data_IF_028087546317
#
_entry.id   IF_028087546317
#
_cell.length_a   1.000
_cell.length_b   1.000
_cell.length_c   1.000
_cell.angle_alpha   90.00
_cell.angle_beta   90.00
_cell.angle_gamma   90.00
#
_symmetry.space_group_name_H-M   'P 1'
#
loop_
_entity.id
_entity.type
_entity.pdbx_description
1 polymer ?
#
# COMPACT_ATOMS: atom_id res chain seq x y z
N UNK A 1 -40.51 14.55 -42.88
CA UNK A 1 -39.65 13.51 -43.62
C UNK A 1 -39.19 12.34 -43.01
N UNK A 2 -39.45 10.62 -43.39
CA UNK A 2 -39.26 10.15 -42.70
C UNK A 2 -37.78 9.58 -43.50
N UNK A 3 -36.94 8.83 -42.01
CA UNK A 3 -35.75 8.07 -42.73
C UNK A 3 -36.08 6.39 -42.40
N UNK A 4 -36.03 5.86 -43.70
CA UNK A 4 -36.22 4.46 -42.92
C UNK A 4 -35.09 3.42 -42.70
N UNK A 5 -34.76 2.60 -42.10
CA UNK A 5 -33.93 1.73 -42.04
C UNK A 5 -32.76 1.38 -42.50
N UNK A 6 -31.41 1.34 -41.59
CA UNK A 6 -30.86 0.07 -42.48
C UNK A 6 -30.13 -0.88 -41.27
N UNK A 7 -31.25 -1.80 -41.14
CA UNK A 7 -31.10 -3.03 -40.10
C UNK A 7 -29.59 -3.52 -40.70
N UNK A 8 -29.11 -4.96 -39.17
CA UNK A 8 -28.09 -5.82 -39.20
C UNK A 8 -26.79 -5.13 -39.22
N UNK A 9 -25.93 -5.41 -38.48
CA UNK A 9 -24.56 -5.27 -37.79
C UNK A 9 -24.00 -4.03 -37.46
N UNK A 10 -23.76 -4.11 -36.27
CA UNK A 10 -22.45 -3.91 -35.22
C UNK A 10 -22.32 -4.56 -34.07
N UNK A 11 -21.42 -5.51 -33.69
CA UNK A 11 -20.30 -6.07 -33.07
C UNK A 11 -20.92 -5.40 -31.76
N UNK A 12 -21.35 -6.52 -31.22
CA UNK A 12 -21.28 -6.37 -29.36
C UNK A 12 -19.49 -5.77 -29.35
N UNK A 13 -19.68 -4.60 -28.77
CA UNK A 13 -18.42 -4.28 -27.60
C UNK A 13 -18.79 -3.93 -26.23
N UNK A 14 -19.36 -4.99 -25.82
CA UNK A 14 -19.25 -4.67 -23.87
C UNK A 14 -17.78 -4.39 -23.60
N UNK A 15 -17.71 -3.00 -23.29
CA UNK A 15 -16.09 -3.20 -22.90
C UNK A 15 -16.69 -3.45 -21.13
N UNK A 16 -16.06 -4.23 -20.81
CA UNK A 16 -15.91 -4.70 -20.15
C UNK A 16 -14.46 -3.91 -19.16
N UNK A 17 -15.23 -3.12 -18.33
CA UNK A 17 -14.08 -2.34 -17.78
C UNK A 17 -13.47 -2.76 -16.60
N UNK A 18 -12.29 -3.48 -16.81
CA UNK A 18 -11.64 -4.54 -15.82
C UNK A 18 -11.27 -3.42 -14.74
N UNK A 19 -11.70 -3.47 -13.62
CA UNK A 19 -11.18 -2.43 -12.61
C UNK A 19 -10.10 -3.19 -11.96
N UNK A 20 -8.88 -2.60 -12.05
CA UNK A 20 -7.59 -2.82 -11.79
C UNK A 20 -7.92 -1.90 -9.89
N UNK A 21 -8.34 -3.15 -9.15
CA UNK A 21 -8.40 -2.62 -8.41
C UNK A 21 -6.82 -3.20 -7.38
N UNK A 22 -5.82 -2.31 -7.72
CA UNK A 22 -4.70 -1.51 -6.29
C UNK A 22 -5.44 -2.32 -5.20
N UNK A 23 -5.58 -3.22 -4.50
CA UNK A 23 -5.65 -3.60 -3.36
C UNK A 23 -4.21 -3.17 -3.01
N UNK A 24 -4.38 -2.22 -2.17
CA UNK A 24 -3.19 -1.31 -1.51
C UNK A 24 -3.05 -0.28 -0.66
N UNK A 25 -4.74 0.28 -0.43
CA UNK A 25 -5.23 1.49 0.35
C UNK A 25 -5.93 0.81 1.50
N UNK A 26 -5.46 0.12 2.67
CA UNK A 26 -5.92 0.26 3.38
C UNK A 26 -5.01 0.91 5.02
N UNK A 27 -5.67 2.27 4.92
CA UNK A 27 -5.39 2.92 6.44
C UNK A 27 -6.08 4.49 6.05
N UNK A 28 -6.89 4.82 6.82
CA UNK A 28 -7.47 6.11 6.96
C UNK A 28 -6.77 6.70 7.88
N UNK A 29 -5.59 7.65 7.24
CA UNK A 29 -4.49 8.26 8.05
C UNK A 29 -3.78 9.12 7.30
N UNK A 30 -2.91 10.08 7.78
CA UNK A 30 -1.78 10.77 7.33
C UNK A 30 -0.98 9.34 6.83
N UNK A 31 -0.98 8.78 5.69
CA UNK A 31 -0.74 7.69 5.44
C UNK A 31 0.95 7.52 4.88
N UNK A 32 1.97 7.53 5.32
CA UNK A 32 3.10 7.23 4.79
C UNK A 32 3.17 6.01 4.20
N UNK A 33 3.71 6.14 2.44
CA UNK A 33 2.53 4.81 1.01
C UNK A 33 4.15 4.30 1.60
N UNK A 34 4.10 3.22 1.71
CA UNK A 34 5.02 1.80 2.07
C UNK A 34 5.50 1.68 0.76
N UNK A 35 7.04 1.91 1.16
CA UNK A 35 8.13 1.17 -0.31
C UNK A 35 8.68 0.15 0.14
N UNK A 36 9.41 -0.56 -1.17
CA UNK A 36 9.99 -1.90 -0.84
C UNK A 36 10.78 -2.17 0.16
N UNK A 37 10.66 -2.89 0.99
CA UNK A 37 11.49 -3.70 1.99
C UNK A 37 10.53 -3.14 3.29
N UNK A 38 9.53 -2.21 3.18
CA UNK A 38 8.20 -1.83 4.26
C UNK A 38 7.56 -3.20 4.28
N UNK A 39 7.07 -3.54 5.89
CA UNK A 39 6.40 -4.50 5.86
C UNK A 39 5.24 -4.27 5.23
N UNK A 40 4.35 -3.65 5.11
CA UNK A 40 2.91 -3.37 4.73
C UNK A 40 3.71 -3.15 3.06
N UNK A 41 4.66 -3.29 2.77
CA UNK A 41 5.01 -3.69 1.19
C UNK A 41 3.98 -4.80 0.31
N UNK A 42 3.07 -4.34 -0.42
CA UNK A 42 2.20 -5.70 -1.44
C UNK A 42 1.32 -5.81 -0.47
N UNK A 43 0.69 -5.39 0.54
CA UNK A 43 -0.58 -5.43 1.73
C UNK A 43 -0.02 -5.62 3.04
N UNK A 44 -1.17 -5.57 4.01
CA UNK A 44 -0.97 -6.04 5.40
C UNK A 44 -0.24 -7.32 5.84
N UNK A 45 0.63 -7.71 6.82
CA UNK A 45 1.07 -8.65 7.08
C UNK A 45 -0.49 -9.57 7.59
N UNK A 46 -0.42 -11.26 6.92
CA UNK A 46 -0.96 -11.89 7.54
C UNK A 46 -1.47 -12.12 9.14
N UNK A 47 0.07 -12.64 9.31
CA UNK A 47 0.28 -12.86 10.28
C UNK A 47 0.31 -11.52 11.36
N UNK A 48 -0.71 -11.67 12.32
CA UNK A 48 -1.13 -10.20 13.14
C UNK A 48 -0.02 -10.66 13.91
N UNK A 49 0.15 -9.44 14.34
CA UNK A 49 0.99 -9.37 15.80
C UNK A 49 0.29 -9.06 17.08
N UNK A 50 -0.30 -10.41 17.36
CA UNK A 50 -1.69 -11.02 17.92
C UNK A 50 -1.20 -10.52 19.75
N UNK A 51 0.11 -10.63 19.75
CA UNK A 51 0.72 -10.69 21.65
C UNK A 51 1.42 -9.29 21.37
N UNK A 52 0.85 -8.70 20.89
CA UNK A 52 1.71 -7.06 20.92
C UNK A 52 -0.43 -6.22 21.10
N UNK A 53 -0.06 -5.34 22.23
CA UNK A 53 -1.18 -4.51 22.27
C UNK A 53 -1.42 -3.69 20.71
N UNK A 54 -2.37 -3.19 20.78
CA UNK A 54 -3.20 -2.59 20.21
C UNK A 54 -2.19 -1.21 20.39
N UNK A 55 -2.12 0.02 19.89
CA UNK A 55 -1.26 1.51 20.07
C UNK A 55 -0.34 0.73 20.26
N UNK A 56 0.51 -0.30 20.08
CA UNK A 56 2.45 -0.62 20.19
C UNK A 56 2.87 -0.05 19.04
N UNK A 57 4.30 0.51 18.88
CA UNK A 57 5.35 0.66 18.17
C UNK A 57 6.54 -0.06 18.13
N UNK A 58 6.78 0.05 17.00
CA UNK A 58 7.95 -0.83 17.05
C UNK A 58 9.20 -0.70 15.40
N UNK A 59 10.16 -0.85 15.47
CA UNK A 59 10.97 0.26 14.64
C UNK A 59 11.03 -1.37 13.54
N UNK A 60 11.09 -0.86 11.81
CA UNK A 60 11.96 -2.11 11.00
C UNK A 60 12.68 -1.31 10.56
N UNK A 61 13.93 -2.14 10.09
CA UNK A 61 14.74 -1.44 9.64
C UNK A 61 15.19 -2.15 7.88
N UNK A 62 15.54 -2.12 7.18
CA UNK A 62 15.95 -2.63 5.43
C UNK A 62 16.36 -2.08 4.59
N UNK A 63 17.23 -2.32 3.79
CA UNK A 63 17.43 -1.95 2.47
C UNK A 63 16.57 -1.84 1.47
N UNK A 64 15.99 0.05 1.35
CA UNK A 64 15.24 0.30 0.18
C UNK A 64 15.96 -0.61 -1.41
N UNK A 65 15.35 -0.20 -2.31
CA UNK A 65 15.83 -0.03 -3.47
C UNK A 65 16.79 0.68 -3.96
N UNK A 66 17.12 1.47 -3.72
CA UNK A 66 18.35 2.44 -3.85
C UNK A 66 19.49 2.19 -3.15
N UNK A 67 19.58 1.36 -2.28
CA UNK A 67 20.53 0.88 -1.64
C UNK A 67 20.61 1.56 -0.07
N UNK A 68 19.78 2.18 0.20
CA UNK A 68 19.45 3.36 1.37
C UNK A 68 19.22 2.59 2.69
N UNK A 69 19.98 2.11 3.92
CA UNK A 69 19.75 1.96 5.16
C UNK A 69 18.41 2.98 5.79
N UNK A 70 17.00 2.15 5.77
CA UNK A 70 15.54 2.68 5.88
C UNK A 70 15.18 1.99 7.24
N UNK A 71 15.28 3.15 7.95
CA UNK A 71 13.64 2.74 9.59
C UNK A 71 12.69 3.09 8.94
N UNK A 72 11.68 1.84 9.36
CA UNK A 72 10.13 2.77 9.29
C UNK A 72 10.03 2.42 11.24
N UNK A 73 9.37 3.11 11.74
CA UNK A 73 8.21 3.25 12.60
C UNK A 73 7.00 2.51 13.29
N UNK A 74 6.11 1.72 13.11
CA UNK A 74 4.94 0.58 12.80
C UNK A 74 4.22 1.02 14.38
N UNK A 75 3.11 1.20 13.83
CA UNK A 75 1.96 1.48 15.07
C UNK A 75 0.75 0.34 14.53
N UNK A 76 0.77 -0.70 15.89
CA UNK A 76 -0.79 -1.95 15.40
C UNK A 76 -2.04 -0.70 15.65
N UNK A 77 -2.56 -0.93 14.69
CA UNK A 77 -4.03 -0.18 14.69
C UNK A 77 -5.15 -0.92 15.18
N UNK A 78 -6.05 -0.57 15.73
CA UNK A 78 -7.18 -1.25 16.38
C UNK A 78 -7.26 -2.65 15.79
N UNK A 79 -7.60 -2.77 14.16
CA UNK A 79 -7.67 -3.55 13.38
C UNK A 79 -7.03 -4.94 13.30
N UNK A 80 -5.62 -4.56 13.78
CA UNK A 80 -3.96 -5.25 13.91
C UNK A 80 -3.58 -4.84 12.50
N UNK A 81 -3.72 -3.87 11.77
CA UNK A 81 -3.57 -3.59 10.62
C UNK A 81 -2.01 -2.88 11.10
N UNK A 82 -0.80 -2.84 10.38
CA UNK A 82 0.10 -1.67 10.45
C UNK A 82 0.13 -0.50 9.90
N UNK A 83 0.58 0.52 10.84
CA UNK A 83 0.35 1.80 9.95
C UNK A 83 1.99 2.56 10.28
N UNK A 84 2.76 2.95 9.14
CA UNK A 84 3.68 3.47 9.31
C UNK A 84 3.88 5.15 10.06
N UNK A 85 4.28 5.43 10.76
CA UNK A 85 4.22 6.59 11.99
C UNK A 85 5.42 7.44 11.68
N UNK A 86 6.76 6.78 10.99
CA UNK A 86 7.69 7.81 11.10
C UNK A 86 8.61 6.62 9.52
N UNK A 87 9.58 7.61 9.18
CA UNK A 87 10.62 6.88 8.10
C UNK A 87 11.67 7.54 7.93
N UNK A 88 12.90 7.41 8.46
CA UNK A 88 14.06 7.87 7.99
C UNK A 88 14.97 7.16 7.21
N UNK A 89 15.84 7.92 6.49
CA UNK A 89 17.09 7.40 6.25
C UNK A 89 18.49 7.15 7.45
N UNK A 90 18.66 5.96 7.59
CA UNK A 90 19.72 5.81 8.27
C UNK A 90 21.33 5.99 7.56
N UNK A 91 21.27 7.67 7.99
CA UNK A 91 22.81 7.72 7.02
C UNK A 91 23.54 7.41 9.15
N UNK A 92 24.58 6.79 9.01
CA UNK A 92 25.53 7.24 9.79
C UNK A 92 26.14 7.92 9.42
N UNK A 93 25.71 9.41 10.42
CA UNK A 93 26.33 10.65 10.81
C UNK A 93 27.59 10.41 11.57
N UNK A 94 28.59 10.15 10.60
CA UNK A 94 30.07 9.98 11.60
C UNK A 94 30.36 11.12 12.39
N UNK A 95 30.74 10.73 13.35
CA UNK A 95 30.38 11.82 14.61
C UNK A 95 31.63 11.44 15.20
N UNK A 96 32.83 12.52 14.74
CA UNK A 96 34.22 12.44 15.32
C UNK A 96 34.32 13.48 16.59
#
# INVERSE_FOLDING_TARGET
MKIVAFSAGLLGLALALSSCTTAGASGGGSDIAPIKGSITYGGQPRSKLTKSPIGSTFPHEFIDQFGDRVSETYVIEPDRSLRIIDRHVISESFSD
#
